data_IF_117844643105
#
_entry.id   IF_117844643105
#
_cell.length_a   1.000
_cell.length_b   1.000
_cell.length_c   1.000
_cell.angle_alpha   90.00
_cell.angle_beta   90.00
_cell.angle_gamma   90.00
#
_symmetry.space_group_name_H-M   'P 1'
#
loop_
_entity.id
_entity.type
_entity.pdbx_description
1 polymer ?
#
# COMPACT_ATOMS: atom_id res chain seq x y z
N UNK A 1 0.80 13.08 13.79
CA UNK A 1 1.14 11.96 13.26
C UNK A 1 0.85 12.28 11.71
N UNK A 2 2.03 12.04 11.13
CA UNK A 2 1.51 11.65 9.64
C UNK A 2 1.43 10.20 8.91
N UNK A 3 0.05 9.79 8.72
CA UNK A 3 -0.16 8.86 8.06
C UNK A 3 0.55 8.31 6.84
N UNK A 4 0.63 6.98 7.15
CA UNK A 4 1.83 6.24 6.02
C UNK A 4 0.94 6.50 4.38
N UNK A 5 1.53 6.98 3.92
CA UNK A 5 1.19 6.75 2.24
C UNK A 5 1.57 6.11 1.37
N UNK A 6 1.16 4.83 0.55
CA UNK A 6 1.07 4.31 -0.49
C UNK A 6 0.92 4.38 -1.74
N UNK A 7 1.71 4.17 -2.77
CA UNK A 7 1.61 4.56 -4.18
C UNK A 7 2.11 3.22 -4.54
N UNK A 8 0.44 2.89 -5.72
CA UNK A 8 0.63 1.93 -6.80
C UNK A 8 0.93 2.58 -8.29
N UNK A 9 2.06 1.86 -8.81
CA UNK A 9 2.08 2.22 -10.06
C UNK A 9 1.44 1.35 -10.90
N UNK A 10 0.61 1.35 -11.73
CA UNK A 10 -0.44 0.53 -12.47
C UNK A 10 0.78 0.50 -14.21
N UNK A 11 0.52 -0.20 -14.89
CA UNK A 11 1.21 -0.46 -16.29
C UNK A 11 1.10 0.23 -17.22
N UNK A 12 -0.50 1.12 -17.40
CA UNK A 12 -0.70 2.46 -17.94
C UNK A 12 0.02 3.58 -17.76
N UNK A 13 0.84 3.47 -16.75
CA UNK A 13 1.33 4.88 -16.10
C UNK A 13 -0.11 5.64 -15.37
N UNK A 14 -0.90 4.91 -14.57
CA UNK A 14 -2.23 5.15 -13.51
C UNK A 14 -1.14 4.81 -12.44
N UNK A 15 -1.33 6.32 -11.50
CA UNK A 15 -0.81 6.13 -10.04
C UNK A 15 -1.88 6.50 -9.24
N UNK A 16 -2.10 5.69 -8.33
CA UNK A 16 -2.85 5.23 -7.08
C UNK A 16 -2.02 5.60 -5.98
N UNK A 17 -3.02 6.68 -5.07
CA UNK A 17 -2.49 6.91 -3.65
C UNK A 17 -3.41 6.53 -2.55
N UNK A 18 -2.85 6.13 -1.28
CA UNK A 18 -3.52 5.76 -0.87
C UNK A 18 -2.79 6.06 0.50
N UNK A 19 -3.87 6.88 1.71
CA UNK A 19 -3.40 6.75 3.46
C UNK A 19 -3.88 5.84 4.01
N UNK A 20 -3.50 5.29 4.68
CA UNK A 20 -3.55 4.37 5.61
C UNK A 20 -3.46 4.77 7.30
N UNK A 21 -4.45 4.22 7.89
CA UNK A 21 -4.67 4.80 9.09
C UNK A 21 -4.21 3.78 9.87
N UNK A 22 -3.36 3.67 10.88
CA UNK A 22 -2.53 2.73 12.06
C UNK A 22 -3.29 2.64 13.35
N UNK A 23 -3.91 3.86 13.65
CA UNK A 23 -4.48 4.52 15.08
C UNK A 23 -5.91 3.91 14.84
N UNK A 24 -6.46 3.36 13.65
CA UNK A 24 -8.19 2.86 13.61
C UNK A 24 -7.62 1.33 13.08
N UNK A 25 -6.43 1.02 12.60
CA UNK A 25 -6.06 -0.38 12.07
C UNK A 25 -4.46 -1.03 12.20
N UNK A 26 -4.03 -0.99 13.33
CA UNK A 26 -2.31 -1.02 13.44
C UNK A 26 -2.40 -2.33 12.90
N UNK A 27 -2.59 -3.18 13.44
CA UNK A 27 -2.33 -4.37 12.44
C UNK A 27 -2.28 -4.60 11.34
N UNK A 28 -3.35 -4.52 10.71
CA UNK A 28 -3.37 -4.33 8.93
C UNK A 28 -2.63 -3.78 8.45
N UNK A 29 -2.31 -2.35 9.21
CA UNK A 29 -1.45 -1.36 8.47
C UNK A 29 -0.31 -1.70 8.63
N UNK A 30 0.59 -2.14 10.11
CA UNK A 30 1.71 -2.74 9.73
C UNK A 30 1.80 -4.13 8.84
N UNK A 31 1.02 -5.17 8.76
CA UNK A 31 0.99 -6.23 7.40
C UNK A 31 0.90 -5.88 6.23
N UNK A 32 0.43 -5.07 5.93
CA UNK A 32 0.15 -3.98 4.29
C UNK A 32 1.31 -4.12 4.38
N UNK A 33 2.02 -2.86 5.18
CA UNK A 33 3.27 -1.91 4.69
C UNK A 33 4.78 -3.21 4.81
N UNK A 34 4.59 -4.46 5.53
CA UNK A 34 5.17 -5.28 5.59
C UNK A 34 5.24 -6.41 4.39
N UNK A 35 4.22 -6.22 3.41
CA UNK A 35 4.02 -6.88 1.93
C UNK A 35 4.50 -6.05 0.96
N UNK A 36 4.33 -4.57 1.22
CA UNK A 36 4.94 -3.50 0.41
C UNK A 36 6.16 -3.39 0.30
N UNK A 37 6.65 -3.02 1.79
CA UNK A 37 8.54 -3.44 1.76
C UNK A 37 9.14 -4.91 0.88
N UNK A 38 8.42 -5.76 1.04
CA UNK A 38 8.93 -7.18 0.56
C UNK A 38 8.69 -7.38 -1.01
N UNK A 39 7.62 -5.88 -1.87
CA UNK A 39 7.66 -6.04 -3.52
C UNK A 39 6.59 -7.24 -3.39
N UNK A 40 6.00 -7.76 -2.90
CA UNK A 40 4.93 -8.78 -2.80
C UNK A 40 3.73 -8.27 -3.85
N UNK A 41 3.51 -6.79 -3.90
CA UNK A 41 2.50 -6.79 -4.81
C UNK A 41 2.96 -6.19 -6.39
N UNK A 42 4.40 -6.44 -6.35
CA UNK A 42 5.11 -6.10 -7.89
C UNK A 42 4.65 -6.77 -8.69
N UNK A 43 3.73 -6.87 -10.10
CA UNK A 43 3.34 -7.31 -10.90
C UNK A 43 1.96 -8.08 -10.46
N UNK A 44 1.37 -7.68 -9.77
CA UNK A 44 0.30 -8.41 -9.42
C UNK A 44 -1.03 -7.65 -9.92
N UNK A 45 -2.16 -8.05 -10.42
CA UNK A 45 -2.84 -7.36 -11.48
C UNK A 45 -4.25 -7.12 -10.08
N UNK A 46 -5.36 -6.49 -10.69
CA UNK A 46 -6.91 -6.46 -10.49
C UNK A 46 -7.48 -7.49 -10.77
N UNK A 47 -7.86 -8.34 -10.06
CA UNK A 47 -8.74 -9.57 -10.59
C UNK A 47 -10.43 -8.57 -11.06
#
# INVERSE_FOLDING_TARGET
>A
MANPIVTFEMENGGVIKAELYPEIAPNTVNNFLSHVNRGFYDGLIFH
#
